data_IF_104859489260
#
_entry.id   IF_104859489260
#
_cell.length_a   1.000
_cell.length_b   1.000
_cell.length_c   1.000
_cell.angle_alpha   90.00
_cell.angle_beta   90.00
_cell.angle_gamma   90.00
#
_symmetry.space_group_name_H-M   'P 1'
#
loop_
_entity.id
_entity.type
_entity.pdbx_description
1 polymer ?
#
# COMPACT_ATOMS: atom_id res chain seq x y z
N UNK A 1 16.35 26.64 12.19
CA UNK A 1 16.49 25.50 11.70
C UNK A 1 15.13 24.55 11.58
N UNK A 2 14.67 24.60 10.05
CA UNK A 2 13.35 23.52 9.70
C UNK A 2 13.94 22.47 9.47
N UNK A 3 13.43 21.01 10.23
CA UNK A 3 13.46 20.09 9.93
C UNK A 3 12.15 18.90 9.59
N UNK A 4 12.68 18.31 8.62
CA UNK A 4 11.37 17.04 8.16
C UNK A 4 11.98 15.89 8.70
N UNK A 5 11.16 15.22 9.21
CA UNK A 5 11.40 13.79 9.36
C UNK A 5 10.07 12.99 8.89
N UNK A 6 10.81 12.10 8.11
CA UNK A 6 9.91 10.96 7.43
C UNK A 6 10.06 9.97 7.60
N UNK A 7 10.39 9.08 8.33
CA UNK A 7 10.66 7.79 8.58
C UNK A 7 9.65 6.42 8.61
N UNK A 8 10.23 5.74 7.53
CA UNK A 8 9.35 4.12 7.93
C UNK A 8 10.02 3.29 8.89
N UNK A 9 8.86 2.45 9.22
CA UNK A 9 9.32 1.71 10.31
C UNK A 9 10.16 0.71 10.22
N UNK A 10 10.53 0.45 11.67
CA UNK A 10 11.86 -0.66 11.77
C UNK A 10 11.17 -1.71 11.95
N UNK A 11 10.54 -2.47 10.51
CA UNK A 11 9.89 -3.93 11.07
C UNK A 11 10.50 -4.76 11.69
N UNK A 12 9.49 -5.49 12.66
CA UNK A 12 9.57 -6.03 13.96
C UNK A 12 10.07 -5.22 15.16
N UNK A 13 10.54 -3.89 15.29
CA UNK A 13 11.06 -3.36 16.68
C UNK A 13 9.79 -2.11 16.63
N UNK A 14 10.34 -1.00 16.01
CA UNK A 14 9.12 0.10 15.92
C UNK A 14 8.68 0.76 15.06
N UNK A 15 7.24 1.62 15.08
CA UNK A 15 6.37 2.07 14.13
C UNK A 15 7.41 3.40 13.50
N UNK A 16 6.67 3.43 12.15
CA UNK A 16 7.30 5.25 11.63
C UNK A 16 6.99 6.05 12.37
N UNK A 17 6.07 6.11 13.32
CA UNK A 17 5.65 7.17 14.15
C UNK A 17 6.57 7.69 15.22
N UNK A 18 6.57 6.15 16.09
CA UNK A 18 7.65 6.10 17.18
C UNK A 18 9.32 6.58 16.69
N UNK A 19 9.51 5.86 15.62
CA UNK A 19 10.78 6.42 14.91
C UNK A 19 11.20 7.63 14.92
N UNK A 20 10.29 8.23 14.30
CA UNK A 20 9.86 9.85 14.14
C UNK A 20 10.27 10.60 15.53
N UNK A 21 9.81 10.17 16.31
CA UNK A 21 9.27 10.70 17.91
C UNK A 21 10.46 10.88 18.41
N UNK A 22 11.74 9.71 18.06
CA UNK A 22 13.24 8.89 18.55
C UNK A 22 13.97 10.23 18.54
N UNK A 23 13.31 10.06 16.82
CA UNK A 23 14.42 11.55 16.01
C UNK A 23 14.41 12.66 16.26
N UNK A 24 12.81 13.06 16.68
CA UNK A 24 12.67 14.35 16.75
C UNK A 24 13.03 14.96 18.54
N UNK A 25 12.90 13.75 19.80
CA UNK A 25 13.82 13.80 20.91
C UNK A 25 15.22 14.12 20.55
N UNK A 26 15.65 13.51 19.82
CA UNK A 26 17.26 13.06 19.52
C UNK A 26 17.77 14.82 19.11
N UNK A 27 17.16 15.60 18.15
CA UNK A 27 17.39 16.79 17.78
C UNK A 27 16.95 17.75 18.23
N UNK A 28 16.11 17.83 19.19
CA UNK A 28 15.48 18.62 20.27
C UNK A 28 16.95 19.16 21.93
N UNK A 29 16.94 17.95 21.90
CA UNK A 29 18.63 17.93 22.75
C UNK A 29 19.87 18.29 22.17
N UNK A 30 20.35 18.57 21.16
CA UNK A 30 21.07 19.40 20.24
C UNK A 30 20.65 20.65 20.31
N UNK A 31 19.07 21.06 19.62
CA UNK A 31 19.18 21.96 18.90
C UNK A 31 17.30 22.06 19.66
N UNK A 32 17.64 22.77 20.70
CA UNK A 32 15.65 23.29 21.62
C UNK A 32 14.78 23.79 20.83
N UNK A 33 15.13 24.75 19.81
CA UNK A 33 14.31 25.87 18.85
C UNK A 33 14.16 25.16 17.70
N UNK A 34 14.74 23.76 17.14
CA UNK A 34 14.65 23.04 15.61
C UNK A 34 12.94 23.33 15.72
N UNK A 35 12.21 23.94 14.51
CA UNK A 35 11.38 23.60 13.85
C UNK A 35 11.38 21.58 13.40
N UNK A 36 10.38 21.56 14.38
CA UNK A 36 10.32 19.94 13.73
C UNK A 36 9.18 19.52 13.07
N UNK A 37 8.99 19.09 11.87
CA UNK A 37 7.56 18.24 11.06
C UNK A 37 7.91 16.78 10.82
N UNK A 38 7.28 16.07 11.50
CA UNK A 38 6.94 15.12 11.36
C UNK A 38 5.92 14.17 10.43
N UNK A 39 6.58 13.71 9.17
CA UNK A 39 5.62 12.85 8.91
C UNK A 39 5.37 11.04 8.76
N UNK A 40 4.73 10.22 9.34
CA UNK A 40 4.65 9.17 9.36
C UNK A 40 5.00 8.17 7.98
N UNK A 41 5.73 7.43 7.48
CA UNK A 41 5.58 6.65 6.66
C UNK A 41 5.63 5.32 6.38
N UNK A 42 5.23 4.62 5.36
CA UNK A 42 5.26 3.47 4.93
C UNK A 42 5.53 3.02 3.27
N UNK A 43 6.05 2.19 3.19
CA UNK A 43 6.41 1.22 1.74
C UNK A 43 5.94 1.63 1.05
N UNK A 44 4.00 1.15 1.43
CA UNK A 44 2.95 1.18 0.47
C UNK A 44 2.72 -0.64 0.83
N UNK A 45 3.17 -1.07 1.94
CA UNK A 45 3.09 -2.32 1.93
C UNK A 45 2.24 -2.46 3.69
N UNK A 46 2.29 -3.62 4.12
CA UNK A 46 1.94 -3.59 5.87
C UNK A 46 2.21 -2.61 6.62
N UNK A 47 1.05 -1.77 7.41
CA UNK A 47 1.20 -0.90 7.99
C UNK A 47 0.88 0.72 7.30
N UNK A 48 0.55 0.23 6.26
CA UNK A 48 0.55 2.03 5.27
C UNK A 48 -0.44 2.80 5.42
N UNK A 49 -1.74 2.18 5.77
CA UNK A 49 -2.38 2.75 6.18
C UNK A 49 -2.46 3.03 7.96
N UNK A 50 -2.18 2.48 8.77
CA UNK A 50 -1.44 3.01 10.56
C UNK A 50 -0.89 4.18 10.18
N UNK A 51 0.23 4.53 9.29
CA UNK A 51 1.25 5.57 8.99
C UNK A 51 -0.05 6.60 8.30
N UNK A 52 -0.18 6.30 7.82
CA UNK A 52 -1.61 7.23 6.62
C UNK A 52 -2.46 8.07 7.79
N UNK A 53 -3.31 7.11 9.06
CA UNK A 53 -3.84 7.52 9.41
C UNK A 53 -3.29 8.38 10.68
N UNK A 54 -2.21 7.98 11.20
CA UNK A 54 -1.57 8.99 12.08
C UNK A 54 -0.81 10.22 11.29
N UNK A 55 -0.16 10.30 10.44
CA UNK A 55 0.25 11.84 9.48
C UNK A 55 -0.85 12.43 9.24
N UNK A 56 -2.21 12.09 8.65
CA UNK A 56 -3.03 13.02 8.49
C UNK A 56 -3.98 12.67 9.33
N UNK A 57 -4.35 13.01 10.95
CA UNK A 57 -5.00 12.39 11.49
C UNK A 57 -6.51 12.42 11.17
N UNK A 58 -6.70 11.07 10.73
CA UNK A 58 -7.34 10.75 10.37
C UNK A 58 -8.42 9.73 11.25
N UNK A 59 -9.94 10.24 11.70
CA UNK A 59 -10.68 8.98 12.22
C UNK A 59 -10.57 7.33 11.52
N UNK A 60 -10.02 6.28 12.80
CA UNK A 60 -10.56 5.16 12.38
C UNK A 60 -11.57 4.57 12.20
N UNK A 61 -12.10 3.94 11.35
CA UNK A 61 -13.56 3.54 11.18
C UNK A 61 -13.32 1.69 10.85
N UNK A 62 -13.98 1.56 11.56
CA UNK A 62 -14.37 -0.13 11.31
C UNK A 62 -15.80 -0.57 10.60
N UNK A 63 -15.71 -1.31 9.42
CA UNK A 63 -16.67 -1.79 9.00
C UNK A 63 -16.72 -3.49 8.61
N UNK A 64 -17.81 -3.46 9.06
CA UNK A 64 -18.10 -5.74 9.17
C UNK A 64 -17.91 -5.91 7.39
N UNK A 65 -17.54 -6.85 6.90
CA UNK A 65 -17.57 -7.25 5.52
C UNK A 65 -17.50 -8.48 5.52
N UNK A 66 -17.15 -9.21 4.02
CA UNK A 66 -17.24 -10.40 3.87
C UNK A 66 -15.73 -10.50 3.59
N UNK A 67 -15.04 -11.65 4.32
CA UNK A 67 -13.69 -11.95 4.28
C UNK A 67 -13.86 -12.70 2.90
N UNK A 68 -12.27 -13.16 2.43
CA UNK A 68 -11.74 -13.35 1.00
C UNK A 68 -12.78 -15.39 0.90
N UNK A 69 -13.26 -16.06 2.08
CA UNK A 69 -13.97 -17.01 1.71
C UNK A 69 -15.37 -17.06 2.10
N UNK A 70 -15.94 -15.44 2.60
CA UNK A 70 -17.10 -15.45 2.79
C UNK A 70 -17.63 -15.06 4.20
N UNK A 71 -16.86 -15.69 5.12
CA UNK A 71 -16.82 -15.27 6.53
C UNK A 71 -16.75 -14.06 6.50
N UNK A 72 -17.71 -13.46 7.88
CA UNK A 72 -17.68 -12.00 8.12
C UNK A 72 -16.37 -11.59 9.14
N UNK A 73 -15.19 -10.84 8.29
CA UNK A 73 -14.50 -10.04 9.57
C UNK A 73 -14.65 -8.82 9.54
N UNK A 74 -13.76 -7.88 10.47
CA UNK A 74 -13.77 -6.60 10.63
C UNK A 74 -12.91 -5.88 9.80
N UNK A 75 -12.81 -4.79 8.86
CA UNK A 75 -12.22 -4.17 8.04
C UNK A 75 -12.02 -2.78 8.69
N UNK A 76 -10.88 -2.72 8.65
CA UNK A 76 -10.43 -0.96 9.12
C UNK A 76 -9.95 -0.15 8.20
N UNK A 77 -10.10 0.99 8.28
CA UNK A 77 -10.07 1.90 7.08
C UNK A 77 -9.57 3.57 7.79
N UNK A 78 -8.97 4.06 7.37
CA UNK A 78 -8.90 5.58 8.12
C UNK A 78 -9.71 6.62 7.36
N UNK A 79 -10.57 7.58 7.74
CA UNK A 79 -11.15 8.56 7.21
C UNK A 79 -11.02 10.20 7.94
N UNK A 80 -10.77 10.76 7.01
CA UNK A 80 -10.22 12.59 6.87
C UNK A 80 -10.58 12.86 5.57
N UNK A 81 -12.00 14.67 5.66
CA UNK A 81 -12.11 15.10 5.22
C UNK A 81 -12.82 14.67 3.37
N UNK A 82 -13.70 13.56 3.70
CA UNK A 82 -13.98 12.81 2.57
C UNK A 82 -12.89 11.63 1.64
N UNK A 83 -11.72 11.87 2.10
CA UNK A 83 -10.52 10.56 1.94
C UNK A 83 -10.97 9.34 2.91
N UNK A 84 -10.92 8.53 2.19
CA UNK A 84 -10.69 6.96 2.74
C UNK A 84 -9.44 6.44 2.28
N UNK A 85 -9.01 6.35 3.52
CA UNK A 85 -7.40 5.61 3.16
C UNK A 85 -7.48 3.66 3.44
N UNK A 86 -7.02 2.93 2.77
CA UNK A 86 -7.68 1.45 3.19
C UNK A 86 -6.61 0.42 2.31
N UNK A 87 -6.25 -0.45 2.86
CA UNK A 87 -5.96 -1.75 2.76
C UNK A 87 -6.84 -3.06 1.84
N UNK A 88 -6.54 -3.24 0.93
CA UNK A 88 -7.51 -4.50 0.34
C UNK A 88 -7.16 -5.93 1.43
N UNK A 89 -6.07 -5.65 1.75
CA UNK A 89 -5.98 -6.77 2.95
C UNK A 89 -6.85 -7.16 3.95
N UNK A 90 -7.36 -5.99 4.37
CA UNK A 90 -8.43 -5.76 5.41
C UNK A 90 -9.39 -6.40 5.32
N UNK A 91 -10.04 -6.96 4.15
CA UNK A 91 -11.16 -7.47 3.92
C UNK A 91 -10.80 -8.49 2.68
N UNK A 92 -9.86 -8.85 1.97
CA UNK A 92 -9.33 -9.92 1.45
C UNK A 92 -7.89 -10.30 0.92
N UNK A 93 -7.51 -10.34 1.97
CA UNK A 93 -5.59 -10.30 2.63
C UNK A 93 -5.73 -11.64 2.81
N UNK A 94 -4.48 -12.32 2.17
CA UNK A 94 -3.72 -13.83 2.80
C UNK A 94 -3.84 -13.75 4.38
N UNK A 95 -3.21 -13.33 5.45
CA UNK A 95 -3.54 -12.85 6.44
C UNK A 95 -4.76 -13.80 6.90
N UNK A 96 -6.26 -13.26 6.29
CA UNK A 96 -7.60 -14.00 6.73
C UNK A 96 -7.43 -14.95 6.58
N UNK A 97 -6.68 -16.09 5.52
CA UNK A 97 -6.78 -17.37 5.45
C UNK A 97 -5.76 -18.24 5.56
N UNK A 98 -6.15 -19.47 6.65
CA UNK A 98 -5.12 -20.44 7.14
C UNK A 98 -4.42 -20.70 5.99
N UNK A 99 -2.96 -21.35 6.28
CA UNK A 99 -2.51 -21.87 4.88
C UNK A 99 -2.82 -23.40 4.19
N UNK A 100 -3.86 -23.80 4.70
CA UNK A 100 -4.56 -25.54 4.83
C UNK A 100 -5.86 -24.95 3.96
N UNK A 101 -6.09 -23.87 4.00
CA UNK A 101 -7.69 -23.65 3.31
C UNK A 101 -7.51 -22.75 2.62
N UNK A 102 -6.25 -22.00 1.69
CA UNK A 102 -6.15 -20.90 0.75
C UNK A 102 -7.08 -22.07 -0.09
N UNK A 103 -7.80 -21.25 -1.26
CA UNK A 103 -8.03 -21.53 -2.40
C UNK A 103 -8.44 -19.78 -3.42
N UNK A 104 -7.43 -19.75 -4.13
CA UNK A 104 -7.46 -18.91 -5.16
C UNK A 104 -8.43 -18.69 -5.87
N UNK A 105 -9.43 -19.72 -6.26
CA UNK A 105 -10.28 -19.94 -6.99
C UNK A 105 -11.85 -19.60 -6.20
N UNK A 106 -11.65 -20.03 -5.11
CA UNK A 106 -12.86 -19.61 -4.31
C UNK A 106 -13.15 -17.88 -3.70
N UNK A 107 -11.79 -17.66 -3.28
CA UNK A 107 -11.33 -16.51 -2.79
C UNK A 107 -12.22 -15.15 -3.66
N UNK A 108 -12.65 -14.12 -3.25
CA UNK A 108 -13.45 -13.01 -3.67
C UNK A 108 -12.59 -11.89 -2.98
N UNK A 109 -12.89 -10.74 -3.85
CA UNK A 109 -12.84 -9.47 -3.40
C UNK A 109 -13.96 -8.35 -3.03
N UNK A 110 -14.87 -9.29 -3.04
CA UNK A 110 -16.59 -9.05 -2.59
C UNK A 110 -16.62 -7.63 -1.44
N UNK A 111 -15.91 -8.17 -0.15
CA UNK A 111 -15.45 -7.54 1.53
C UNK A 111 -15.09 -6.21 0.87
N UNK A 112 -13.96 -6.05 -0.43
CA UNK A 112 -13.41 -4.66 -0.36
C UNK A 112 -13.92 -3.52 -1.22
N UNK A 113 -15.22 -4.52 -1.98
CA UNK A 113 -16.55 -3.55 -2.51
C UNK A 113 -17.42 -3.09 -1.37
N UNK A 114 -17.74 -4.16 -0.58
CA UNK A 114 -18.33 -4.00 0.89
C UNK A 114 -18.04 -2.51 1.40
N UNK A 115 -16.60 -2.47 1.47
CA UNK A 115 -15.29 -1.62 2.36
C UNK A 115 -15.78 -0.30 1.66
N UNK A 116 -15.70 -0.10 0.61
CA UNK A 116 -15.75 0.84 -0.41
C UNK A 116 -17.38 1.80 -0.26
N UNK A 117 -18.13 0.61 -0.67
CA UNK A 117 -19.49 0.86 -0.25
C UNK A 117 -19.49 2.06 1.22
N UNK A 118 -19.26 1.58 2.21
CA UNK A 118 -19.36 1.23 3.62
C UNK A 118 -18.96 3.32 3.24
N UNK A 119 -17.55 3.14 3.13
CA UNK A 119 -16.86 5.00 2.87
C UNK A 119 -17.67 5.98 1.98
N UNK A 120 -18.39 5.22 1.09
CA UNK A 120 -19.54 6.08 -0.35
C UNK A 120 -20.47 6.74 0.53
N UNK A 121 -21.18 5.78 1.18
CA UNK A 121 -22.49 6.35 2.19
C UNK A 121 -22.03 7.14 3.51
N UNK A 122 -20.63 7.24 3.87
CA UNK A 122 -19.98 7.96 4.59
C UNK A 122 -19.60 9.67 4.19
N UNK A 123 -20.01 9.59 2.73
CA UNK A 123 -19.65 10.89 2.30
C UNK A 123 -18.03 11.01 1.52
N UNK A 124 -17.27 9.95 1.38
CA UNK A 124 -15.95 9.80 0.81
C UNK A 124 -15.91 9.65 -0.53
N UNK A 125 -15.17 10.61 -1.43
CA UNK A 125 -15.23 10.63 -2.74
C UNK A 125 -13.73 10.31 -3.54
N UNK A 126 -12.80 10.40 -2.78
CA UNK A 126 -11.09 10.22 -2.66
C UNK A 126 -10.79 8.95 -1.64
N UNK A 127 -10.32 8.00 -2.56
CA UNK A 127 -9.80 7.05 -1.69
C UNK A 127 -8.13 6.40 -2.55
N UNK A 128 -7.42 6.40 -1.35
CA UNK A 128 -6.13 5.73 -1.31
C UNK A 128 -6.35 4.45 -0.85
N UNK A 129 -5.84 3.67 -1.77
CA UNK A 129 -6.06 2.03 -1.46
C UNK A 129 -4.80 1.70 -1.94
N UNK A 130 -4.18 0.22 -0.87
CA UNK A 130 -3.29 -0.84 -0.67
C UNK A 130 -3.48 -1.78 -1.33
N UNK A 131 -2.95 -2.09 -2.54
CA UNK A 131 -3.70 -3.38 -3.16
C UNK A 131 -2.62 -4.52 -2.75
N UNK A 132 -1.62 -4.79 -2.01
CA UNK A 132 -1.06 -5.72 -1.69
C UNK A 132 -1.44 -6.71 -1.34
N UNK A 133 -0.95 -8.07 -0.32
CA UNK A 133 -1.17 -9.04 0.63
C UNK A 133 -2.42 -9.88 0.09
N UNK A 134 -3.11 -9.81 -1.38
CA UNK A 134 -4.20 -9.98 -1.91
C UNK A 134 -4.34 -12.00 -1.10
N UNK A 135 -5.67 -12.46 -1.41
CA UNK A 135 -5.91 -14.08 -0.95
C UNK A 135 -6.63 -14.05 -2.31
N UNK A 136 -6.77 -13.64 -3.07
CA UNK A 136 -7.96 -13.33 -4.38
C UNK A 136 -7.35 -13.96 -5.71
N UNK A 137 -8.34 -14.17 -6.92
CA UNK A 137 -7.58 -14.24 -8.19
C UNK A 137 -8.91 -14.00 -8.71
N UNK A 138 -10.36 -13.12 -8.39
CA UNK A 138 -11.19 -13.12 -9.70
C UNK A 138 -11.41 -11.66 -9.99
N UNK A 139 -10.37 -11.29 -10.66
CA UNK A 139 -9.56 -10.32 -11.49
C UNK A 139 -10.91 -8.69 -10.93
N UNK A 140 -11.06 -8.83 -9.85
CA UNK A 140 -11.38 -7.75 -9.17
C UNK A 140 -13.36 -7.71 -9.23
N UNK A 141 -13.89 -8.93 -9.86
CA UNK A 141 -15.22 -9.03 -9.83
C UNK A 141 -15.94 -9.08 -8.56
N UNK A 142 -15.61 -9.48 -7.55
CA UNK A 142 -15.94 -9.66 -6.38
C UNK A 142 -16.90 -7.89 -5.74
N UNK A 143 -15.23 -7.30 -5.75
CA UNK A 143 -15.27 -5.66 -5.67
C UNK A 143 -16.15 -5.26 -6.23
N UNK A 144 -16.69 -5.27 -7.63
CA UNK A 144 -17.37 -4.86 -8.31
C UNK A 144 -18.99 -5.12 -8.16
N UNK A 145 -19.18 -6.32 -8.30
CA UNK A 145 -20.31 -6.85 -7.66
C UNK A 145 -20.96 -6.36 -6.35
N UNK A 146 -20.34 -5.96 -5.09
CA UNK A 146 -20.51 -5.18 -3.99
C UNK A 146 -20.72 -3.77 -4.29
N UNK A 147 -20.32 -2.80 -5.29
CA UNK A 147 -20.38 -1.68 -5.75
C UNK A 147 -22.08 -1.50 -6.54
N UNK A 148 -22.36 -2.78 -7.16
CA UNK A 148 -23.55 -2.61 -7.75
C UNK A 148 -23.99 -2.92 -9.29
N UNK A 149 -22.30 -3.41 -9.40
CA UNK A 149 -22.17 -4.19 -11.09
C UNK A 149 -22.52 -5.81 -10.86
N UNK A 150 -23.58 -5.80 -11.88
CA UNK A 150 -24.31 -7.54 -12.09
C UNK A 150 -23.02 -7.92 -12.91
N UNK A 151 -23.15 -9.11 -12.77
CA UNK A 151 -22.18 -10.40 -13.67
C UNK A 151 -22.89 -11.37 -13.92
N UNK A 152 -23.60 -11.68 -15.40
CA UNK A 152 -24.51 -12.59 -15.97
C UNK A 152 -24.25 -13.64 -16.64
N UNK A 153 -24.84 -14.53 -16.69
CA UNK A 153 -24.67 -16.02 -17.32
C UNK A 153 -25.45 -16.06 -18.75
N UNK A 154 -25.49 -17.01 -19.55
CA UNK A 154 -26.12 -16.88 -20.89
C UNK A 154 -27.78 -16.87 -20.70
N UNK A 155 -28.33 -17.37 -19.63
CA UNK A 155 -29.54 -17.63 -18.86
C UNK A 155 -29.61 -16.06 -18.55
N UNK A 156 -28.87 -14.61 -18.54
CA UNK A 156 -29.04 -13.42 -17.62
C UNK A 156 -29.21 -13.88 -15.68
N UNK A 157 -29.20 -14.73 -15.39
CA UNK A 157 -29.23 -15.07 -13.75
C UNK A 157 -27.33 -14.35 -13.56
N UNK A 158 -27.41 -13.64 -11.92
CA UNK A 158 -26.47 -13.54 -11.69
C UNK A 158 -25.09 -14.37 -11.19
N UNK A 159 -24.09 -14.46 -11.67
CA UNK A 159 -23.01 -15.46 -11.71
C UNK A 159 -22.60 -15.25 -10.31
N UNK A 160 -21.63 -16.89 -9.49
CA UNK A 160 -21.39 -16.77 -8.33
C UNK A 160 -20.16 -15.92 -8.10
N UNK A 161 -19.20 -15.89 -7.21
CA UNK A 161 -17.98 -14.91 -6.48
C UNK A 161 -16.88 -16.14 -6.75
N UNK A 162 -15.73 -15.40 -7.13
CA UNK A 162 -14.24 -15.95 -6.75
C UNK A 162 -14.18 -16.05 -8.16
N UNK A 163 -12.88 -16.48 -8.34
CA UNK A 163 -12.36 -16.88 -10.12
C UNK A 163 -12.99 -18.19 -10.93
N UNK A 164 -13.87 -18.85 -9.47
CA UNK A 164 -14.87 -20.17 -10.32
C UNK A 164 -15.78 -19.60 -10.96
N UNK A 165 -16.59 -18.64 -10.91
CA UNK A 165 -17.45 -18.16 -11.98
C UNK A 165 -17.33 -17.06 -12.49
N UNK A 166 -15.65 -16.97 -13.14
CA UNK A 166 -15.46 -16.11 -14.47
C UNK A 166 -15.88 -16.87 -15.69
N UNK A 167 -15.49 -17.97 -15.67
CA UNK A 167 -16.29 -18.62 -17.34
C UNK A 167 -17.58 -19.03 -17.42
N UNK A 168 -18.00 -18.52 -16.59
CA UNK A 168 -20.01 -17.95 -16.84
C UNK A 168 -20.33 -16.61 -17.19
N UNK A 169 -19.32 -15.88 -16.91
CA UNK A 169 -19.84 -13.99 -17.23
C UNK A 169 -20.31 -14.68 -18.88
N UNK A 170 -21.15 -14.18 -18.76
CA UNK A 170 -21.29 -13.55 -20.56
C UNK A 170 -22.08 -12.39 -21.02
N UNK A 171 -22.94 -11.46 -20.06
CA UNK A 171 -22.90 -10.18 -19.93
C UNK A 171 -22.68 -9.18 -18.68
N UNK A 172 -22.21 -8.18 -18.65
CA UNK A 172 -22.60 -7.40 -17.45
C UNK A 172 -23.69 -6.14 -17.77
N UNK A 173 -23.84 -5.75 -16.49
CA UNK A 173 -24.69 -4.90 -16.00
C UNK A 173 -24.55 -3.77 -15.11
N UNK A 174 -24.74 -2.51 -15.10
CA UNK A 174 -24.29 -1.12 -14.79
C UNK A 174 -25.94 -1.00 -13.89
N UNK A 175 -27.07 -1.28 -14.02
CA UNK A 175 -28.21 -0.70 -13.71
C UNK A 175 -28.51 -0.46 -12.02
N UNK A 176 -27.73 -1.40 -11.39
CA UNK A 176 -27.66 -1.28 -9.95
C UNK A 176 -26.39 -0.38 -9.54
N UNK A 177 -25.01 -0.17 -9.89
CA UNK A 177 -24.02 0.58 -9.50
C UNK A 177 -24.70 1.88 -8.65
N UNK A 178 -23.84 1.52 -7.73
CA UNK A 178 -24.09 3.11 -7.00
C UNK A 178 -23.68 4.15 -7.35
N UNK A 179 -24.80 5.22 -7.16
CA UNK A 179 -24.71 6.11 -7.80
C UNK A 179 -23.34 7.61 -7.66
N UNK A 180 -23.06 7.19 -6.01
CA UNK A 180 -21.81 7.71 -5.80
C UNK A 180 -20.57 7.41 -6.45
N UNK A 181 -20.07 6.45 -7.07
CA UNK A 181 -19.46 5.63 -8.08
C UNK A 181 -18.70 7.13 -8.91
N UNK A 182 -19.73 7.60 -9.79
CA UNK A 182 -19.25 8.49 -10.73
C UNK A 182 -18.70 9.70 -9.88
N UNK A 183 -18.74 10.09 -8.78
CA UNK A 183 -18.03 10.91 -8.34
C UNK A 183 -16.37 10.56 -7.78
N UNK A 184 -16.65 9.59 -7.62
CA UNK A 184 -15.33 8.68 -6.82
C UNK A 184 -13.92 8.87 -7.80
N UNK A 185 -12.98 9.00 -7.12
CA UNK A 185 -11.46 8.78 -7.49
C UNK A 185 -10.84 7.78 -7.07
N UNK A 186 -10.13 6.90 -7.42
CA UNK A 186 -9.30 5.96 -6.09
C UNK A 186 -7.82 5.84 -6.85
N UNK A 187 -6.84 6.02 -6.56
CA UNK A 187 -5.23 6.19 -5.88
C UNK A 187 -4.78 4.89 -5.53
N UNK A 188 -4.54 3.91 -6.41
CA UNK A 188 -3.98 2.84 -6.15
C UNK A 188 -2.50 2.70 -5.67
N UNK A 189 -1.61 2.43 -5.03
CA UNK A 189 -0.66 1.56 -4.51
C UNK A 189 -0.84 0.50 -4.80
N UNK A 190 0.63 0.55 -5.64
CA UNK A 190 1.01 -0.98 -6.98
C UNK A 190 2.25 -0.86 -7.25
N UNK A 191 3.00 -1.47 -6.71
CA UNK A 191 4.39 -1.92 -6.69
C UNK A 191 4.84 -2.62 -7.78
N UNK A 192 4.17 -3.34 -8.65
CA UNK A 192 4.06 -4.68 -9.75
C UNK A 192 4.13 -4.17 -10.98
N UNK A 193 4.52 -4.42 -12.16
CA UNK A 193 4.26 -4.03 -13.53
C UNK A 193 3.21 -5.04 -14.40
N UNK A 194 2.49 -6.62 -13.53
CA UNK A 194 2.40 -7.78 -14.07
C UNK A 194 1.17 -7.34 -14.84
N UNK A 195 0.94 -8.23 -15.96
CA UNK A 195 -0.19 -7.87 -17.46
C UNK A 195 -1.12 -8.62 -16.77
N UNK A 196 -2.68 -8.45 -16.95
CA UNK A 196 -3.76 -9.31 -16.30
C UNK A 196 -3.36 -11.18 -16.26
N UNK A 197 -3.08 -11.29 -17.10
CA UNK A 197 -2.77 -12.89 -18.30
C UNK A 197 -1.63 -13.14 -18.72
N UNK A 198 -1.59 -14.36 -19.30
CA UNK A 198 -0.13 -14.63 -19.80
C UNK A 198 1.04 -15.41 -18.57
N UNK A 199 2.06 -15.45 -19.32
CA UNK A 199 2.78 -15.89 -18.10
C UNK A 199 3.74 -15.40 -17.34
N UNK A 200 3.33 -14.01 -17.28
CA UNK A 200 3.98 -13.11 -16.22
C UNK A 200 2.39 -12.34 -15.41
N UNK A 201 1.51 -12.99 -16.24
CA UNK A 201 -0.23 -12.73 -15.52
C UNK A 201 -0.23 -12.99 -14.24
N UNK A 202 -1.13 -12.31 -13.70
CA UNK A 202 -1.91 -12.82 -12.32
C UNK A 202 -2.20 -13.74 -11.91
N UNK A 203 -2.65 -15.25 -12.37
CA UNK A 203 -2.84 -16.16 -11.63
C UNK A 203 -1.28 -17.06 -11.90
N UNK A 204 -0.33 -17.10 -13.14
CA UNK A 204 1.16 -17.46 -13.01
C UNK A 204 1.99 -16.92 -12.35
N UNK A 205 2.20 -16.04 -11.63
CA UNK A 205 2.64 -15.58 -10.66
C UNK A 205 2.59 -15.66 -9.47
N UNK A 206 1.37 -14.62 -9.19
CA UNK A 206 0.80 -14.82 -7.78
C UNK A 206 0.08 -15.77 -7.26
N UNK A 207 -0.72 -16.81 -8.51
CA UNK A 207 -1.82 -17.96 -7.75
C UNK A 207 -1.40 -18.83 -6.82
N UNK A 208 -0.09 -19.84 -7.48
CA UNK A 208 0.70 -20.72 -6.64
C UNK A 208 0.71 -20.07 -4.89
N UNK A 209 0.59 -18.70 -4.90
CA UNK A 209 0.98 -18.65 -3.27
C UNK A 209 -0.36 -18.77 -2.48
N UNK A 210 -1.21 -18.40 -3.71
CA UNK A 210 -2.75 -18.34 -2.98
C UNK A 210 -3.31 -19.64 -2.92
N UNK A 211 -3.18 -20.74 -3.13
CA UNK A 211 -3.95 -22.23 -3.14
C UNK A 211 -4.05 -22.63 -4.66
N UNK A 212 -3.90 -21.53 -5.53
CA UNK A 212 -4.71 -21.84 -6.86
C UNK A 212 -3.52 -23.39 -7.77
N UNK A 213 -4.30 -24.15 -7.85
CA UNK A 213 -3.59 -25.42 -8.15
C UNK A 213 -3.80 -25.41 -9.98
N UNK A 214 -4.61 -25.37 -10.56
CA UNK A 214 -5.10 -24.82 -11.91
C UNK A 214 -4.29 -23.53 -12.99
N UNK A 215 -3.50 -23.29 -12.70
CA UNK A 215 -3.21 -21.63 -13.08
C UNK A 215 -3.56 -21.53 -14.77
N UNK A 216 -3.14 -22.34 -15.26
CA UNK A 216 -3.63 -22.06 -17.16
C UNK A 216 -4.86 -22.04 -17.20
N UNK A 217 -6.33 -22.97 -16.82
CA UNK A 217 -7.48 -22.75 -16.90
C UNK A 217 -7.47 -21.52 -16.13
N UNK A 218 -7.23 -21.10 -15.19
CA UNK A 218 -7.76 -19.75 -14.24
C UNK A 218 -7.39 -18.79 -15.24
N UNK A 219 -5.87 -18.82 -15.71
CA UNK A 219 -5.53 -17.60 -16.34
C UNK A 219 -6.79 -17.55 -18.02
N UNK A 220 -6.84 -18.64 -18.48
CA UNK A 220 -7.72 -18.64 -19.75
C UNK A 220 -9.01 -18.12 -19.25
N UNK A 221 -9.82 -18.88 -18.17
CA UNK A 221 -11.40 -17.66 -17.88
C UNK A 221 -11.01 -16.02 -17.05
N UNK A 222 -9.84 -16.05 -16.73
CA UNK A 222 -9.52 -14.72 -17.06
C UNK A 222 -9.72 -13.33 -17.81
N UNK A 223 -8.85 -14.00 -18.75
CA UNK A 223 -8.33 -13.57 -20.39
C UNK A 223 -9.82 -13.33 -21.01
N UNK A 224 -10.71 -14.51 -20.53
CA UNK A 224 -12.21 -14.90 -21.40
C UNK A 224 -13.12 -13.77 -21.10
N UNK A 225 -13.16 -13.25 -19.04
CA UNK A 225 -13.55 -12.37 -18.75
C UNK A 225 -13.09 -10.89 -19.16
N UNK A 226 -11.90 -10.86 -18.84
CA UNK A 226 -11.74 -9.36 -19.39
C UNK A 226 -11.74 -9.01 -20.74
N UNK A 227 -12.16 -10.21 -21.50
CA UNK A 227 -12.86 -9.37 -23.10
C UNK A 227 -14.63 -8.89 -22.79
N UNK A 228 -14.90 -9.72 -22.49
CA UNK A 228 -16.25 -9.06 -21.73
C UNK A 228 -16.49 -8.18 -21.12
N UNK A 229 -15.32 -7.21 -20.37
CA UNK A 229 -14.79 -6.55 -19.53
C UNK A 229 -15.02 -5.09 -20.89
N UNK A 230 -13.64 -5.44 -21.66
CA UNK A 230 -13.45 -4.57 -22.40
C UNK A 230 -14.88 -4.16 -23.69
N UNK A 231 -15.23 -5.28 -24.00
CA UNK A 231 -16.57 -5.25 -24.94
C UNK A 231 -17.70 -3.78 -23.95
N UNK A 232 -17.62 -4.24 -22.85
CA UNK A 232 -19.07 -3.15 -21.57
C UNK A 232 -18.24 -2.05 -21.62
N UNK A 233 -17.28 -2.04 -21.07
CA UNK A 233 -16.99 -0.84 -20.70
C UNK A 233 -15.98 0.10 -22.25
N UNK A 234 -15.64 -0.46 -23.20
CA UNK A 234 -15.42 0.20 -24.26
C UNK A 234 -13.27 0.18 -24.37
N UNK A 235 -12.92 -0.10 -22.36
CA UNK A 235 -11.49 0.16 -22.73
C UNK A 235 -10.85 -1.23 -22.19
N UNK A 236 -9.68 -1.68 -22.59
CA UNK A 236 -8.83 -2.97 -22.56
C UNK A 236 -7.56 -2.64 -21.63
N UNK A 237 -7.87 -3.13 -20.16
CA UNK A 237 -6.59 -2.92 -19.61
C UNK A 237 -5.74 -4.18 -19.59
N UNK A 238 -5.98 -5.16 -20.08
CA UNK A 238 -5.34 -6.47 -19.67
C UNK A 238 -4.04 -6.27 -19.82
N UNK A 239 -3.34 -5.72 -20.45
CA UNK A 239 -1.69 -5.73 -20.78
C UNK A 239 -1.03 -4.71 -19.94
N UNK A 240 -2.34 -3.50 -19.67
CA UNK A 240 -1.88 -1.80 -18.49
C UNK A 240 -0.81 -2.79 -17.01
N UNK A 241 0.37 -2.13 -17.25
CA UNK A 241 1.45 -2.13 -16.37
C UNK A 241 0.54 -2.43 -14.47
N UNK A 242 0.63 -3.44 -14.06
CA UNK A 242 -0.65 -3.44 -12.48
C UNK A 242 -1.71 -3.94 -12.59
N UNK A 243 -2.16 -4.10 -13.74
CA UNK A 243 -3.46 -5.35 -13.99
C UNK A 243 -3.81 -6.23 -13.50
N UNK A 244 -2.54 -7.33 -13.59
CA UNK A 244 -2.69 -8.31 -12.74
C UNK A 244 -2.35 -8.25 -11.05
N UNK A 245 -2.08 -6.87 -10.46
CA UNK A 245 -1.69 -6.86 -9.34
C UNK A 245 -3.37 -7.27 -8.33
N UNK A 246 -2.77 -7.79 -7.33
CA UNK A 246 -3.96 -8.53 -6.50
C UNK A 246 -5.20 -9.06 -6.72
N UNK A 247 -4.73 -10.00 -7.98
CA UNK A 247 -5.22 -11.23 -8.61
C UNK A 247 -6.59 -10.60 -9.60
N UNK A 248 -5.88 -9.47 -10.18
CA UNK A 248 -6.57 -8.90 -11.22
C UNK A 248 -7.31 -7.75 -10.54
N UNK A 249 -7.31 -7.57 -9.43
CA UNK A 249 -8.04 -6.25 -8.67
C UNK A 249 -7.67 -5.06 -9.43
N UNK A 250 -6.28 -4.97 -9.48
CA UNK A 250 -5.77 -3.54 -10.33
C UNK A 250 -6.57 -3.68 -11.36
N UNK A 251 -7.11 -4.53 -12.27
CA UNK A 251 -7.37 -4.34 -13.41
C UNK A 251 -9.01 -4.05 -13.63
N UNK A 252 -9.95 -4.38 -12.08
CA UNK A 252 -10.97 -3.80 -12.42
C UNK A 252 -11.11 -2.75 -11.94
N UNK A 253 -10.24 -1.95 -10.90
CA UNK A 253 -10.09 -0.32 -10.86
C UNK A 253 -9.89 0.72 -12.21
N UNK A 254 -8.49 -0.52 -12.80
CA UNK A 254 -8.65 0.49 -13.89
C UNK A 254 -9.94 0.55 -15.65
N UNK A 255 -10.40 -0.63 -15.17
CA UNK A 255 -11.16 -0.85 -16.08
C UNK A 255 -12.34 -0.52 -15.68
N UNK A 256 -13.06 -0.50 -14.53
CA UNK A 256 -14.48 0.10 -14.04
C UNK A 256 -14.56 0.99 -13.44
N UNK A 257 -13.45 1.86 -12.61
CA UNK A 257 -13.49 2.60 -11.66
C UNK A 257 -12.66 3.83 -12.71
N UNK A 258 -13.17 5.25 -12.18
CA UNK A 258 -11.87 6.16 -12.22
C UNK A 258 -11.11 6.05 -11.12
N UNK A 259 -9.67 5.54 -11.88
CA UNK A 259 -8.74 4.41 -11.20
C UNK A 259 -7.66 5.28 -11.20
N UNK A 260 -5.93 5.11 -10.54
CA UNK A 260 -5.09 5.38 -11.14
C UNK A 260 -4.21 4.37 -10.21
N UNK A 261 -2.89 4.31 -10.84
CA UNK A 261 -2.13 3.06 -10.29
C UNK A 261 -0.96 4.29 -9.81
N UNK A 262 -0.25 3.88 -8.57
CA UNK A 262 0.93 4.92 -8.48
C UNK A 262 2.14 3.92 -7.71
N UNK A 263 3.16 3.88 -7.84
CA UNK A 263 4.20 3.49 -6.84
C UNK A 263 3.09 3.81 -5.38
N UNK A 264 3.85 2.39 -4.28
CA UNK A 264 3.25 2.90 -2.97
C UNK A 264 3.74 3.87 -2.38
N UNK A 265 5.48 4.46 -2.74
CA UNK A 265 6.06 5.37 -2.26
C UNK A 265 5.57 6.99 -2.46
N UNK A 266 5.40 7.03 -4.01
CA UNK A 266 4.76 8.13 -4.28
C UNK A 266 3.43 8.50 -3.72
N UNK A 267 2.78 6.95 -3.70
CA UNK A 267 1.16 7.85 -3.16
C UNK A 267 1.31 8.32 -1.99
N UNK A 268 2.02 7.19 -0.99
CA UNK A 268 2.31 7.56 0.62
C UNK A 268 2.68 9.45 0.58
N UNK A 269 4.27 9.49 0.04
CA UNK A 269 4.48 10.80 0.30
C UNK A 269 3.18 11.64 -0.26
N UNK A 270 2.36 11.86 -1.84
CA UNK A 270 1.52 12.46 -2.19
C UNK A 270 0.79 12.98 -1.05
N UNK A 271 0.35 11.53 -0.15
CA UNK A 271 -0.96 11.60 0.57
C UNK A 271 -0.73 12.39 2.01
N UNK A 272 0.47 12.66 2.33
CA UNK A 272 0.79 13.15 3.69
C UNK A 272 1.28 14.55 3.22
N UNK A 273 1.67 14.70 2.14
CA UNK A 273 1.97 16.25 1.41
C UNK A 273 2.99 16.66 2.04
N UNK A 274 4.20 15.51 1.63
CA UNK A 274 6.01 15.99 1.80
C UNK A 274 5.96 17.22 1.13
N UNK A 275 5.95 17.38 0.29
CA UNK A 275 6.51 18.46 -0.61
C UNK A 275 5.98 19.89 0.37
N UNK A 276 4.89 19.95 0.52
CA UNK A 276 4.37 21.29 1.69
C UNK A 276 5.27 21.25 2.57
N UNK A 277 5.24 20.19 3.49
CA UNK A 277 6.42 19.97 4.64
C UNK A 277 8.35 20.04 4.14
N UNK A 278 8.21 20.23 3.03
CA UNK A 278 9.59 19.89 2.73
C UNK A 278 10.09 21.68 2.18
N UNK A 279 8.75 22.56 1.82
CA UNK A 279 9.06 23.90 1.67
C UNK A 279 9.89 25.11 2.84
N UNK A 280 11.01 25.18 2.25
CA UNK A 280 12.00 25.46 3.56
C UNK A 280 12.31 25.21 4.56
N UNK A 281 12.56 23.94 4.63
CA UNK A 281 13.15 22.88 5.02
C UNK A 281 14.89 22.95 4.58
N UNK A 282 15.65 23.09 5.77
CA UNK A 282 17.02 22.89 5.79
C UNK A 282 17.51 21.39 5.94
N UNK A 283 16.87 20.32 6.30
CA UNK A 283 16.94 19.30 6.57
C UNK A 283 15.67 18.05 5.94
N UNK A 284 15.89 17.03 5.46
CA UNK A 284 14.97 15.97 5.63
C UNK A 284 15.49 15.10 6.56
N UNK A 285 15.11 13.69 7.50
CA UNK A 285 15.47 13.23 7.95
C UNK A 285 14.80 12.25 7.68
N UNK A 286 15.33 10.79 7.25
CA UNK A 286 14.44 9.84 6.67
C UNK A 286 15.33 8.68 7.64
N UNK A 287 14.50 7.08 6.61
CA UNK A 287 15.43 5.75 7.28
C UNK A 287 14.38 4.56 7.48
N UNK A 288 15.08 3.52 7.87
CA UNK A 288 14.10 2.21 7.75
C UNK A 288 14.77 1.36 8.18
N UNK A 289 14.70 -0.12 8.80
CA UNK A 289 14.91 -1.25 10.00
C UNK A 289 16.62 -1.33 9.22
N UNK A 290 16.48 -1.98 7.59
CA UNK A 290 18.05 -1.69 6.91
C UNK A 290 17.95 -0.83 5.71
N UNK A 291 19.12 -0.62 5.65
CA UNK A 291 19.94 0.27 4.48
C UNK A 291 20.46 -0.50 3.55
N UNK A 292 19.93 -0.83 2.48
CA UNK A 292 21.02 -1.66 1.09
C UNK A 292 20.83 -0.86 0.15
N UNK A 293 21.38 -1.23 -0.98
CA UNK A 293 21.28 -0.88 -2.38
C UNK A 293 19.45 -0.86 -2.87
N UNK A 294 18.61 -1.47 -2.43
CA UNK A 294 17.28 -1.43 -2.75
C UNK A 294 16.62 -0.22 -2.18
N UNK A 295 16.99 0.03 -1.31
CA UNK A 295 16.25 1.47 -0.74
C UNK A 295 16.61 2.32 -1.39
N UNK A 296 17.61 2.60 -2.16
CA UNK A 296 17.76 3.29 -3.84
C UNK A 296 16.48 3.27 -4.75
N UNK A 297 15.87 2.10 -4.84
CA UNK A 297 15.10 1.67 -5.97
C UNK A 297 13.45 1.45 -5.47
N UNK A 298 13.07 3.08 -5.15
CA UNK A 298 11.47 3.01 -4.58
C UNK A 298 11.27 2.87 -3.56
N UNK A 299 11.79 2.57 -2.99
CA UNK A 299 11.66 2.37 -1.02
C UNK A 299 11.07 3.48 -0.73
N UNK A 300 10.61 3.81 0.89
CA UNK A 300 10.30 5.45 1.57
C UNK A 300 11.37 6.46 1.20
N UNK A 301 12.24 5.79 1.82
CA UNK A 301 13.90 6.34 2.50
C UNK A 301 14.21 7.28 0.72
N UNK A 302 14.41 6.61 -0.42
CA UNK A 302 14.96 6.97 -1.55
C UNK A 302 13.74 7.96 -2.30
N UNK A 303 12.26 8.20 -2.09
CA UNK A 303 11.52 8.63 -2.32
C UNK A 303 11.58 9.97 -1.56
N UNK A 304 11.68 10.25 -0.30
CA UNK A 304 11.87 10.77 0.58
C UNK A 304 13.27 11.95 -0.35
N UNK A 305 14.36 11.10 0.02
CA UNK A 305 15.68 11.63 -0.61
C UNK A 305 15.04 12.59 -2.01
N UNK A 306 14.49 12.53 -3.05
CA UNK A 306 14.17 12.43 -3.92
C UNK A 306 13.66 13.65 -4.16
N UNK A 307 12.68 14.19 -3.32
CA UNK A 307 11.92 15.00 -2.92
C UNK A 307 12.23 16.14 -2.59
N UNK A 308 13.57 16.23 -1.63
CA UNK A 308 13.88 16.44 -0.43
C UNK A 308 15.11 17.69 -1.24
N UNK A 309 15.81 16.57 -2.22
CA UNK A 309 16.88 17.47 -2.85
C UNK A 309 16.16 17.94 -3.87
N UNK A 310 15.12 17.99 -4.73
CA UNK A 310 14.51 18.65 -5.88
C UNK A 310 14.10 20.75 -4.97
N UNK A 311 14.11 20.00 -3.65
CA UNK A 311 14.02 21.40 -3.01
C UNK A 311 15.22 22.22 -2.05
N UNK A 312 16.47 21.38 -2.37
CA UNK A 312 17.73 21.72 -2.04
C UNK A 312 17.89 21.22 -0.47
N UNK A 313 17.27 20.55 0.71
CA UNK A 313 17.27 19.86 1.81
C UNK A 313 18.24 18.82 1.64
N UNK A 314 19.13 18.98 3.05
CA UNK A 314 20.42 18.07 3.32
C UNK A 314 19.38 16.87 3.71
N UNK A 315 19.86 15.22 3.67
CA UNK A 315 19.26 14.50 3.32
C UNK A 315 19.75 13.30 4.43
N UNK A 316 19.67 12.97 5.59
CA UNK A 316 20.51 12.22 6.55
C UNK A 316 19.26 11.15 6.72
N UNK A 317 20.10 9.79 6.70
CA UNK A 317 19.00 8.55 6.87
C UNK A 317 19.64 7.82 7.98
N UNK A 318 19.07 7.61 9.19
CA UNK A 318 19.01 6.68 10.21
C UNK A 318 18.33 5.06 9.61
N UNK A 319 19.31 4.01 10.14
CA UNK A 319 18.83 2.60 10.33
C UNK A 319 19.52 2.04 11.53
N UNK A 320 18.88 0.88 11.43
CA UNK A 320 19.03 0.05 12.54
C UNK A 320 20.52 -1.25 12.02
N UNK A 321 20.47 -1.40 10.50
CA UNK A 321 21.56 -1.67 10.08
C UNK A 321 22.01 -1.33 8.52
N UNK A 322 23.26 -1.42 8.48
CA UNK A 322 23.56 -1.15 7.15
C UNK A 322 24.24 -2.70 6.37
N UNK A 323 24.23 -2.31 4.86
CA UNK A 323 25.03 -3.61 4.36
C UNK A 323 26.34 -2.93 3.43
N UNK A 324 27.57 -3.70 2.88
CA UNK A 324 28.16 -3.28 2.31
C UNK A 324 28.05 -2.42 0.92
N UNK A 325 26.93 -2.73 0.78
CA UNK A 325 26.43 -1.93 -0.31
C UNK A 325 25.16 -0.65 -0.50
N UNK A 326 24.75 -0.33 0.73
CA UNK A 326 24.35 0.79 1.64
C UNK A 326 24.74 2.17 0.93
N UNK A 327 26.03 2.46 0.30
CA UNK A 327 26.88 3.38 -0.08
C UNK A 327 25.98 3.90 -1.17
N UNK A 328 25.36 3.08 -2.33
CA UNK A 328 24.40 3.12 -3.40
C UNK A 328 23.72 4.39 -3.23
N UNK A 329 22.95 4.68 -2.22
CA UNK A 329 22.19 5.70 -1.53
C UNK A 329 22.31 7.00 -1.59
N UNK A 330 24.00 6.75 -1.97
CA UNK A 330 24.69 8.55 -1.49
C UNK A 330 24.43 8.98 -3.23
N UNK A 331 24.46 8.09 -4.00
CA UNK A 331 24.00 8.26 -5.37
C UNK A 331 22.52 9.03 -6.07
N UNK A 332 21.93 8.52 -4.66
CA UNK A 332 20.58 8.32 -5.22
C UNK A 332 20.25 9.82 -4.26
N UNK A 333 20.82 10.37 -3.31
CA UNK A 333 20.36 12.25 -2.67
C UNK A 333 20.23 11.75 -1.04
N UNK A 334 20.53 10.90 -0.66
CA UNK A 334 21.12 10.61 0.65
C UNK A 334 22.42 11.05 1.01
N UNK A 335 22.18 12.32 1.47
CA UNK A 335 23.74 12.91 2.20
C UNK A 335 24.96 11.79 3.06
N UNK A 336 24.01 11.65 3.83
CA UNK A 336 24.94 10.63 4.96
C UNK A 336 23.85 9.33 5.90
N UNK A 337 24.32 8.58 5.87
CA UNK A 337 23.53 7.77 6.51
C UNK A 337 24.54 6.73 7.64
N UNK A 338 23.85 6.71 8.67
CA UNK A 338 23.69 6.10 10.20
C UNK A 338 22.93 5.08 10.94
N UNK A 339 23.88 3.64 11.31
CA UNK A 339 23.72 2.54 11.85
C UNK A 339 23.23 3.30 13.02
N UNK A 340 22.13 2.82 13.40
CA UNK A 340 22.03 3.40 15.26
C UNK A 340 22.66 2.48 15.99
N UNK A 341 22.89 1.05 15.41
CA UNK A 341 23.35 0.05 16.61
C UNK A 341 25.00 0.32 16.99
N UNK A 342 24.91 0.36 18.45
CA UNK A 342 25.87 1.14 19.13
C UNK A 342 26.90 0.37 19.47
N UNK A 343 26.74 -1.00 19.74
CA UNK A 343 27.50 -1.95 20.02
C UNK A 343 27.04 -3.44 19.36
N UNK A 344 27.80 -4.54 19.10
CA UNK A 344 27.49 -5.89 19.08
C UNK A 344 26.46 -6.43 19.80
N UNK A 345 25.41 -6.64 19.44
CA UNK A 345 24.11 -7.04 20.00
C UNK A 345 23.28 -8.37 19.91
N UNK A 346 22.50 -9.03 20.37
CA UNK A 346 21.51 -10.34 19.81
C UNK A 346 20.62 -9.74 18.42
N UNK A 347 20.22 -10.22 17.91
CA UNK A 347 18.94 -9.96 16.97
C UNK A 347 17.74 -9.95 18.02
N UNK A 348 17.43 -10.23 19.07
CA UNK A 348 16.47 -9.89 20.20
C UNK A 348 16.84 -8.43 20.58
N UNK A 349 18.13 -8.23 21.55
CA UNK A 349 17.97 -7.04 21.66
C UNK A 349 18.27 -5.90 20.31
N UNK A 350 18.42 -6.08 19.41
CA UNK A 350 18.37 -5.07 18.17
C UNK A 350 16.80 -4.81 18.13
N UNK A 351 15.88 -5.61 18.17
CA UNK A 351 14.66 -5.66 18.08
C UNK A 351 13.68 -5.35 19.09
N UNK A 352 14.53 -5.27 20.33
CA UNK A 352 13.70 -4.42 21.59
C UNK A 352 13.21 -2.76 21.00
N UNK A 353 11.77 -2.91 21.52
CA UNK A 353 12.20 -1.38 21.04
C UNK A 353 12.25 -0.03 21.92
N UNK A 354 12.39 -0.02 23.30
CA UNK A 354 12.85 0.07 24.29
C UNK A 354 14.35 0.64 23.83
N UNK A 355 14.82 -0.06 23.12
CA UNK A 355 16.84 0.20 22.97
C UNK A 355 16.98 0.75 21.43
N UNK A 356 15.79 0.43 21.07
CA UNK A 356 15.67 0.62 19.44
C UNK A 356 15.20 2.55 19.03
N UNK A 357 14.48 2.50 20.49
CA UNK A 357 14.21 4.19 20.48
C UNK A 357 15.02 5.01 20.74
N UNK A 358 15.75 4.07 22.02
CA UNK A 358 16.79 5.18 22.52
C UNK A 358 17.98 5.26 22.09
N UNK A 359 18.27 3.86 21.15
CA UNK A 359 19.76 4.53 20.16
C UNK A 359 19.36 5.40 19.20
N UNK A 360 18.15 4.99 18.48
CA UNK A 360 17.66 6.45 17.60
C UNK A 360 17.71 7.79 17.94
N UNK A 361 17.37 8.20 18.90
CA UNK A 361 17.38 9.54 19.68
C UNK A 361 18.49 9.63 19.89
N UNK A 362 19.61 9.14 20.21
CA UNK A 362 21.19 9.24 21.20
C UNK A 362 21.92 9.50 19.45
N UNK A 363 21.60 8.96 18.67
CA UNK A 363 22.31 8.76 16.95
C UNK A 363 22.18 10.24 16.62
N UNK A 364 20.85 10.11 16.91
CA UNK A 364 19.92 12.00 16.12
C UNK A 364 20.83 12.83 16.34
N UNK A 365 20.94 13.02 18.30
CA UNK A 365 21.63 13.87 18.84
C UNK A 365 23.07 14.16 18.56
N UNK A 366 23.70 12.94 18.59
CA UNK A 366 25.16 13.42 17.80
C UNK A 366 25.39 13.77 16.77
N UNK A 367 24.93 13.15 15.67
CA UNK A 367 24.31 13.73 13.91
C UNK A 367 24.65 15.61 14.55
N UNK A 368 23.29 15.87 14.83
CA UNK A 368 22.79 17.28 14.68
C UNK A 368 23.80 17.89 16.01
N UNK A 369 24.29 17.71 16.89
CA UNK A 369 25.63 18.77 17.38
C UNK A 369 26.71 18.85 16.40
N UNK A 370 26.89 18.08 15.03
CA UNK A 370 27.53 18.85 14.08
C UNK A 370 27.21 19.42 13.31
N UNK A 371 25.63 19.90 13.07
CA UNK A 371 25.04 20.77 12.31
C UNK A 371 24.71 22.04 12.94
#
# INVERSE_FOLDING_TARGET
MKVVIAMDSFKGSISSLEAAEAVGEGIRRAHPNAEIVSLPLADGGEGTVDALIAGLGAERVCATVSGPLGEAVTAEYGLKDGLAVMEMAAAAGLPLVPVEKRDGVSASTYGVGEMIAHALRKGCRRFVMGIGGSATTDGGMGMLQALGFSFLDAEGREVGRGAKALPFVASISSKNVMPELKDAEFSIACDVNNPLCGPRGSAAVYGPQKGLKDVETTDAHMASYARICASFTGKDMREYPGAGAAGGLGFGFLTFLNATLHSGVDLVLDTVGIDDALDGADIAVTGEGRIDAQTAMGKAPGGVAKRAKARGCRVIAFSGCVTEDARAVNQHGIDAFFPIMRAPVTLEEALDKENARRNLADTAEQVFRLL
#
